data_IF_181252702010
#
_entry.id   IF_181252702010
#
_cell.length_a   1.000
_cell.length_b   1.000
_cell.length_c   1.000
_cell.angle_alpha   90.00
_cell.angle_beta   90.00
_cell.angle_gamma   90.00
#
_symmetry.space_group_name_H-M   'P 1'
#
loop_
_entity.id
_entity.type
_entity.pdbx_description
1 polymer ?
#
# COMPACT_ATOMS: atom_id res chain seq x y z
N UNK A 1 -8.50 -4.63 -1.17
CA UNK A 1 -7.17 -3.96 -0.35
C UNK A 1 -6.46 -4.36 0.40
N UNK A 2 -7.13 -5.54 0.99
CA UNK A 2 -6.28 -6.23 2.19
C UNK A 2 -4.91 -6.43 2.65
N UNK A 3 -3.71 -7.22 1.45
CA UNK A 3 -2.64 -7.18 0.98
C UNK A 3 -2.14 -5.86 1.88
N UNK A 4 -2.35 -4.92 1.42
CA UNK A 4 -1.78 -3.66 1.53
C UNK A 4 -1.77 -3.29 3.32
N UNK A 5 -2.82 -3.02 3.99
CA UNK A 5 -2.55 -3.17 5.18
C UNK A 5 -1.62 -4.17 6.00
N UNK A 6 -1.77 -5.32 5.67
CA UNK A 6 -0.41 -6.34 6.21
C UNK A 6 0.87 -5.24 6.13
N UNK A 7 0.91 -5.28 4.93
CA UNK A 7 2.06 -4.85 4.06
C UNK A 7 2.74 -3.71 5.00
N UNK A 8 1.42 -2.39 5.49
CA UNK A 8 1.97 -1.38 6.06
C UNK A 8 2.79 -1.60 7.37
N UNK A 9 1.69 -2.73 8.21
CA UNK A 9 2.32 -3.21 9.36
C UNK A 9 3.31 -3.48 9.57
N UNK A 10 4.27 -4.87 8.60
CA UNK A 10 5.44 -4.91 8.22
C UNK A 10 6.02 -4.03 8.09
N UNK A 11 6.04 -3.26 6.77
CA UNK A 11 7.01 -2.21 6.92
C UNK A 11 6.85 -0.93 7.74
N UNK A 12 5.88 -0.54 8.65
CA UNK A 12 6.41 0.05 9.90
C UNK A 12 7.14 -0.02 10.80
N UNK A 13 6.84 -1.18 10.95
CA UNK A 13 7.71 -2.24 11.74
C UNK A 13 9.56 -2.24 11.82
N UNK A 14 9.45 -2.49 10.45
CA UNK A 14 10.87 -2.46 9.63
C UNK A 14 11.89 -1.34 9.74
N UNK A 15 10.82 -0.03 9.23
CA UNK A 15 11.65 1.27 9.49
C UNK A 15 11.83 1.69 10.74
N UNK A 16 10.85 0.93 11.99
CA UNK A 16 11.29 1.13 12.99
C UNK A 16 12.41 0.58 13.59
N UNK A 17 12.82 -0.25 13.38
CA UNK A 17 13.54 -1.67 13.70
C UNK A 17 15.13 -1.44 12.87
N UNK A 18 15.27 -0.61 12.03
CA UNK A 18 15.97 -0.06 10.62
C UNK A 18 15.56 1.23 9.84
N UNK A 19 16.00 2.25 10.71
CA UNK A 19 15.56 3.58 10.53
C UNK A 19 16.65 3.40 9.25
N UNK A 20 17.58 3.01 9.06
CA UNK A 20 18.47 2.95 7.27
C UNK A 20 17.72 2.76 6.14
N UNK A 21 17.22 1.80 6.19
CA UNK A 21 16.21 1.48 5.38
C UNK A 21 14.91 2.87 4.87
N UNK A 22 15.09 3.61 5.52
CA UNK A 22 13.65 4.82 5.10
C UNK A 22 14.67 5.73 3.94
N UNK A 23 15.94 5.39 3.59
CA UNK A 23 16.51 5.98 2.49
C UNK A 23 16.20 4.96 1.36
N UNK A 24 15.66 3.65 1.34
CA UNK A 24 15.32 3.08 0.21
C UNK A 24 13.66 3.30 0.27
N UNK A 25 12.79 3.87 1.36
CA UNK A 25 11.35 3.92 1.08
C UNK A 25 11.05 4.66 0.03
N UNK A 26 9.85 4.44 -1.01
CA UNK A 26 9.46 4.87 -2.33
C UNK A 26 8.41 5.12 -2.38
N UNK A 27 7.87 6.19 -3.00
CA UNK A 27 5.63 5.67 -3.03
C UNK A 27 5.94 5.86 -5.01
N UNK A 28 5.14 4.71 -4.98
CA UNK A 28 4.75 4.15 -6.12
C UNK A 28 3.81 5.39 -6.85
N UNK A 29 4.49 5.86 -8.11
CA UNK A 29 4.00 6.60 -9.30
C UNK A 29 2.07 6.57 -9.68
N UNK A 30 2.40 5.55 -9.68
CA UNK A 30 0.44 4.94 -10.11
C UNK A 30 -0.73 4.56 -8.70
N UNK A 31 0.22 3.81 -7.69
CA UNK A 31 -1.28 3.60 -7.01
C UNK A 31 -0.97 4.14 -5.74
N UNK A 32 0.86 5.03 -5.77
CA UNK A 32 0.62 5.89 -3.80
C UNK A 32 1.15 4.82 -3.05
N UNK A 33 0.95 3.49 -2.98
CA UNK A 33 1.59 2.96 -1.97
C UNK A 33 3.07 3.12 -1.56
N UNK A 34 3.30 3.01 -0.33
CA UNK A 34 5.19 2.95 -0.18
C UNK A 34 5.22 1.96 -0.50
N UNK A 35 6.98 1.84 -0.82
CA UNK A 35 7.16 -0.01 -0.83
C UNK A 35 8.87 0.42 -1.08
N UNK A 36 9.98 -0.49 -0.75
CA UNK A 36 11.60 -0.42 -0.48
C UNK A 36 11.96 -0.80 -1.75
N UNK A 37 12.72 0.28 -2.12
CA UNK A 37 13.62 -0.03 -3.16
C UNK A 37 15.20 -0.20 -2.95
N UNK A 38 15.71 -0.65 -4.29
CA UNK A 38 17.12 -0.84 -4.32
C UNK A 38 17.87 0.66 -3.71
N UNK A 39 19.04 0.74 -3.26
CA UNK A 39 19.87 1.89 -2.41
C UNK A 39 20.52 2.89 -3.78
N UNK A 40 20.41 2.38 -5.08
CA UNK A 40 20.87 2.92 -6.39
C UNK A 40 19.45 3.58 -6.83
N UNK A 41 18.17 3.67 -6.60
CA UNK A 41 16.74 3.89 -6.79
C UNK A 41 16.60 4.99 -5.49
N UNK A 42 17.24 5.22 -4.89
CA UNK A 42 17.05 6.68 -3.93
C UNK A 42 16.80 8.01 -4.24
N UNK A 43 17.07 7.91 -5.56
CA UNK A 43 16.85 9.39 -6.07
C UNK A 43 15.73 9.55 -7.20
N UNK A 44 15.14 8.08 -7.30
CA UNK A 44 14.06 8.49 -8.57
C UNK A 44 12.59 8.09 -7.66
N UNK A 45 11.69 9.06 -8.70
CA UNK A 45 10.25 9.25 -8.21
C UNK A 45 9.10 8.82 -9.14
N UNK A 46 9.27 8.10 -10.37
CA UNK A 46 8.97 7.82 -11.34
C UNK A 46 8.77 6.08 -11.30
N UNK A 47 9.16 5.29 -9.84
CA UNK A 47 8.96 3.92 -9.65
C UNK A 47 7.97 3.16 -9.79
N UNK A 48 7.70 2.43 -9.85
CA UNK A 48 6.60 1.43 -9.88
C UNK A 48 6.34 0.44 -8.71
N UNK A 49 5.20 0.38 -8.08
CA UNK A 49 5.28 -0.92 -6.91
C UNK A 49 5.53 -2.38 -7.70
N UNK A 50 6.36 -3.15 -6.54
CA UNK A 50 6.82 -4.47 -6.99
C UNK A 50 5.10 -5.51 -6.67
N UNK A 51 4.60 -4.65 -6.67
CA UNK A 51 3.00 -5.46 -6.30
C UNK A 51 2.50 -5.92 -7.73
N UNK A 52 2.82 -4.98 -8.87
CA UNK A 52 1.64 -4.63 -9.70
C UNK A 52 0.49 -4.04 -9.41
N UNK A 53 0.33 -2.24 -10.05
CA UNK A 53 -0.75 -1.68 -9.46
C UNK A 53 -1.88 -2.07 -10.37
N UNK A 54 -2.79 -2.93 -9.57
CA UNK A 54 -3.83 -3.81 -10.46
C UNK A 54 -4.60 -2.57 -11.12
N UNK A 55 -4.90 -1.32 -9.72
CA UNK A 55 -5.76 -0.58 -9.79
C UNK A 55 -5.71 0.40 -10.95
N UNK A 56 -4.43 0.94 -11.39
CA UNK A 56 -3.70 1.48 -12.48
C UNK A 56 -3.87 0.82 -13.55
N UNK A 57 -3.65 -0.44 -13.80
CA UNK A 57 -3.78 -1.45 -14.47
C UNK A 57 -5.16 -1.29 -15.24
N UNK A 58 -6.07 -1.64 -13.95
CA UNK A 58 -7.57 -2.00 -14.86
C UNK A 58 -8.34 -0.50 -15.15
N UNK A 59 -7.79 0.53 -14.59
CA UNK A 59 -8.00 2.14 -14.99
C UNK A 59 -7.37 2.46 -16.66
N UNK A 60 -6.11 2.00 -17.05
CA UNK A 60 -5.67 1.75 -18.03
C UNK A 60 -5.82 1.08 -19.20
N UNK A 61 -6.87 -0.07 -19.02
CA UNK A 61 -7.47 -1.14 -19.63
C UNK A 61 -9.31 -0.35 -20.16
N UNK A 62 -9.09 0.20 -19.02
CA UNK A 62 -10.88 0.87 -19.20
C UNK A 62 -11.07 1.05 -19.95
N UNK A 63 -9.21 2.97 -20.01
CA UNK A 63 -9.40 4.01 -20.82
C UNK A 63 -9.18 3.54 -22.24
N UNK A 64 -8.28 2.26 -22.44
CA UNK A 64 -8.31 1.50 -23.72
C UNK A 64 -9.03 1.05 -24.31
N UNK A 65 -10.03 -0.01 -24.14
CA UNK A 65 -11.22 0.23 -24.09
C UNK A 65 -12.38 0.75 -24.59
N UNK A 66 -12.33 1.92 -24.09
CA UNK A 66 -13.33 3.17 -23.86
C UNK A 66 -12.96 3.99 -25.27
N UNK A 67 -11.47 4.14 -25.60
CA UNK A 67 -10.56 5.07 -26.40
C UNK A 67 -10.94 4.21 -27.76
N UNK A 68 -10.69 2.78 -28.11
CA UNK A 68 -11.07 1.69 -29.10
C UNK A 68 -12.69 1.45 -29.64
N UNK A 69 -13.38 1.88 -28.34
CA UNK A 69 -14.67 2.02 -29.00
C UNK A 69 -15.32 3.53 -29.26
N UNK A 70 -15.04 4.57 -29.01
CA UNK A 70 -15.07 5.84 -29.39
C UNK A 70 -14.21 6.03 -30.50
N UNK A 71 -13.55 5.49 -30.65
CA UNK A 71 -13.02 5.41 -32.17
C UNK A 71 -13.71 4.99 -33.22
N UNK A 72 -14.81 3.99 -32.90
CA UNK A 72 -15.68 3.42 -34.09
C UNK A 72 -16.90 4.67 -34.43
N UNK A 73 -17.34 4.44 -35.68
CA UNK A 73 -18.70 5.33 -35.77
C UNK A 73 -19.26 4.93 -35.16
N UNK A 74 -19.83 4.00 -34.65
CA UNK A 74 -21.23 3.50 -33.95
C UNK A 74 -20.62 4.30 -32.49
N UNK A 75 -19.62 4.01 -32.22
CA UNK A 75 -19.19 4.34 -30.68
C UNK A 75 -19.51 6.36 -30.92
N UNK A 76 -18.84 6.83 -31.74
CA UNK A 76 -19.07 8.38 -32.19
C UNK A 76 -20.66 8.64 -32.20
N UNK A 77 -21.41 7.87 -32.79
CA UNK A 77 -22.35 8.37 -33.00
C UNK A 77 -23.62 8.37 -31.43
N UNK A 78 -23.07 7.42 -30.92
CA UNK A 78 -23.55 6.92 -29.40
C UNK A 78 -23.24 7.98 -28.21
N UNK A 79 -21.64 8.76 -28.69
CA UNK A 79 -21.19 9.35 -27.84
C UNK A 79 -22.23 10.83 -27.67
N UNK A 80 -22.04 11.17 -29.37
CA UNK A 80 -23.16 12.40 -30.02
C UNK A 80 -24.34 12.48 -29.18
N UNK A 81 -25.09 11.46 -29.39
CA UNK A 81 -26.67 11.43 -28.53
C UNK A 81 -26.34 11.52 -27.05
N UNK A 82 -25.63 11.04 -26.26
CA UNK A 82 -25.42 10.94 -24.65
C UNK A 82 -25.06 12.62 -24.45
N UNK A 83 -24.09 13.29 -25.05
CA UNK A 83 -23.97 13.95 -24.96
C UNK A 83 -25.43 15.48 -25.07
N UNK A 84 -25.65 15.39 -26.31
CA UNK A 84 -27.30 16.00 -26.26
C UNK A 84 -28.22 15.89 -25.02
N UNK A 85 -27.96 14.49 -24.84
CA UNK A 85 -28.77 14.13 -23.30
C UNK A 85 -28.31 15.37 -22.21
N UNK A 86 -26.98 15.68 -22.48
CA UNK A 86 -26.35 15.99 -21.02
C UNK A 86 -26.45 17.12 -21.07
N UNK A 87 -26.78 17.81 -21.99
CA UNK A 87 -26.74 19.31 -22.35
C UNK A 87 -28.41 19.76 -21.89
N UNK A 88 -29.15 18.93 -21.44
CA UNK A 88 -30.82 18.57 -20.98
C UNK A 88 -30.68 18.34 -19.37
N UNK A 89 -29.96 17.29 -18.98
CA UNK A 89 -30.10 16.82 -17.55
C UNK A 89 -29.06 17.02 -16.79
N UNK A 90 -29.03 17.43 -15.15
CA UNK A 90 -28.08 17.24 -14.24
C UNK A 90 -28.08 15.93 -13.57
N UNK A 91 -27.20 15.66 -12.74
CA UNK A 91 -26.79 15.24 -11.69
C UNK A 91 -27.31 13.52 -11.51
N UNK A 92 -26.40 12.92 -11.08
CA UNK A 92 -26.96 11.62 -10.75
C UNK A 92 -25.34 11.02 -9.58
N UNK A 93 -25.13 10.44 -8.88
CA UNK A 93 -23.55 10.04 -8.32
C UNK A 93 -24.20 8.68 -7.73
N UNK A 94 -23.14 7.86 -8.14
CA UNK A 94 -23.21 6.33 -7.14
C UNK A 94 -22.25 5.88 -6.37
N UNK A 95 -22.47 5.23 -5.56
CA UNK A 95 -21.67 5.16 -4.20
C UNK A 95 -20.93 3.72 -4.43
N UNK A 96 -19.85 3.92 -3.38
CA UNK A 96 -18.73 2.76 -2.76
C UNK A 96 -19.77 1.73 -2.52
N UNK A 97 -18.70 0.44 -2.72
CA UNK A 97 -19.01 -0.68 -2.37
C UNK A 97 -17.86 -1.18 -1.22
N UNK A 98 -18.08 -2.22 -0.46
CA UNK A 98 -16.84 -2.51 1.09
C UNK A 98 -16.73 -3.44 0.75
N UNK A 99 -15.19 -3.52 1.70
CA UNK A 99 -14.29 -5.19 1.18
C UNK A 99 -14.42 -5.97 2.80
N UNK A 100 -14.54 -7.11 1.90
CA UNK A 100 -15.23 -8.65 2.83
C UNK A 100 -14.01 -9.08 3.29
N UNK A 101 -14.12 -10.16 4.43
CA UNK A 101 -13.15 -9.96 5.89
C UNK A 101 -12.42 -11.59 5.43
N UNK A 102 -10.89 -11.70 6.01
CA UNK A 102 -10.33 -12.69 4.95
C UNK A 102 -8.70 -12.27 6.18
N UNK A 103 -8.59 -13.65 6.98
CA UNK A 103 -7.51 -14.28 7.75
C UNK A 103 -6.07 -13.90 7.61
N UNK A 104 -5.31 -13.68 8.78
CA UNK A 104 -4.06 -13.18 8.87
C UNK A 104 -2.97 -14.12 8.39
N UNK A 105 -3.10 -14.46 7.12
CA UNK A 105 -1.86 -14.85 6.82
C UNK A 105 -0.84 -13.98 6.01
N UNK A 106 0.34 -13.48 6.43
CA UNK A 106 1.62 -12.86 5.46
C UNK A 106 1.40 -13.59 4.47
N UNK A 107 1.18 -13.21 2.78
CA UNK A 107 1.46 -13.17 1.99
C UNK A 107 2.72 -13.50 1.44
N UNK A 108 3.68 -15.06 1.46
CA UNK A 108 4.65 -15.49 1.41
C UNK A 108 5.72 -14.18 0.72
N UNK A 109 5.25 -13.96 -0.79
CA UNK A 109 5.64 -12.94 -1.71
C UNK A 109 6.61 -11.64 -1.04
N UNK A 110 5.20 -11.38 0.23
CA UNK A 110 5.41 -9.66 1.05
C UNK A 110 6.87 -9.97 1.37
N UNK A 111 7.17 -11.05 2.43
CA UNK A 111 8.27 -11.40 3.28
C UNK A 111 9.53 -12.01 2.08
N UNK A 112 9.58 -12.16 1.09
CA UNK A 112 10.84 -12.72 0.16
C UNK A 112 11.15 -11.28 -0.41
N UNK A 113 10.21 -10.88 -0.87
CA UNK A 113 10.49 -9.05 -1.29
C UNK A 113 11.32 -8.11 0.12
N UNK A 114 10.34 -8.10 1.29
CA UNK A 114 10.99 -7.62 2.17
C UNK A 114 12.63 -8.38 2.15
N UNK A 115 12.59 -8.96 2.27
CA UNK A 115 14.33 -9.90 2.78
C UNK A 115 15.07 -9.86 1.41
N UNK A 116 14.41 -10.09 0.19
CA UNK A 116 15.37 -9.53 -0.72
C UNK A 116 15.96 -7.97 -0.58
N UNK A 117 15.07 -6.71 -0.70
CA UNK A 117 15.55 -5.56 -0.64
C UNK A 117 16.18 -5.56 0.95
N UNK A 118 16.49 -6.17 1.61
CA UNK A 118 17.14 -6.14 3.27
C UNK A 118 18.48 -6.32 3.29
N UNK A 119 18.44 -7.31 2.20
CA UNK A 119 19.78 -8.37 1.74
C UNK A 119 20.60 -7.24 0.94
N UNK A 120 19.78 -6.58 -0.11
CA UNK A 120 20.78 -5.55 -0.68
C UNK A 120 21.19 -4.24 -0.11
N UNK A 121 20.22 -4.03 0.87
CA UNK A 121 20.53 -2.40 1.46
C UNK A 121 21.70 -3.20 2.44
N UNK A 122 21.33 -4.32 3.24
CA UNK A 122 23.01 -4.92 3.99
C UNK A 122 23.60 -5.49 4.00
N UNK A 123 23.70 -5.62 2.45
CA UNK A 123 25.27 -6.34 1.61
C UNK A 123 25.41 -7.78 2.15
N UNK A 124 24.41 -8.36 2.99
CA UNK A 124 24.30 -9.55 3.08
C UNK A 124 23.41 -10.59 2.98
N UNK A 125 23.44 -12.07 2.96
CA UNK A 125 22.01 -12.72 2.70
C UNK A 125 21.24 -12.46 4.01
N UNK A 126 19.65 -11.79 4.05
CA UNK A 126 19.03 -12.05 4.66
C UNK A 126 17.81 -13.19 4.88
N UNK A 127 17.71 -13.95 4.93
CA UNK A 127 17.10 -14.99 5.32
C UNK A 127 15.17 -14.50 5.15
N UNK A 128 14.34 -15.69 4.66
CA UNK A 128 13.01 -15.29 5.13
C UNK A 128 12.92 -15.46 6.96
N UNK A 129 13.55 -16.33 7.34
CA UNK A 129 13.16 -16.70 8.22
C UNK A 129 13.95 -15.47 9.73
N UNK A 130 14.57 -15.28 9.13
CA UNK A 130 15.68 -14.43 9.74
C UNK A 130 14.64 -12.95 10.13
N UNK A 131 14.47 -12.33 8.73
CA UNK A 131 13.03 -11.09 8.46
C UNK A 131 12.37 -11.79 9.35
N UNK A 132 11.54 -12.62 9.27
CA UNK A 132 9.91 -13.07 10.30
C UNK A 132 10.64 -12.55 11.78
N UNK A 133 12.20 -13.12 12.31
CA UNK A 133 12.55 -12.97 13.62
C UNK A 133 12.46 -11.86 14.25
N UNK A 134 13.11 -10.73 13.18
CA UNK A 134 13.51 -9.35 13.45
C UNK A 134 12.06 -9.19 13.21
N UNK A 135 11.26 -9.07 12.45
CA UNK A 135 9.50 -8.71 12.43
C UNK A 135 8.76 -8.88 13.92
N UNK A 136 8.77 -10.07 14.19
CA UNK A 136 8.25 -10.28 15.36
C UNK A 136 8.73 -9.78 16.66
N UNK A 137 10.17 -9.78 16.68
CA UNK A 137 10.53 -9.03 17.72
C UNK A 137 10.30 -7.44 17.51
N UNK A 138 10.47 -6.93 16.85
CA UNK A 138 10.10 -5.54 16.85
C UNK A 138 8.70 -5.41 17.00
N UNK A 139 7.87 -6.23 16.67
CA UNK A 139 6.14 -5.87 17.13
C UNK A 139 6.05 -6.90 18.69
N UNK A 140 6.52 -7.34 19.44
CA UNK A 140 6.37 -7.74 20.60
C UNK A 140 7.09 -6.44 21.41
N UNK A 141 8.40 -5.47 21.00
CA UNK A 141 9.08 -4.74 21.67
C UNK A 141 7.55 -3.70 21.25
N UNK A 142 7.12 -3.01 20.52
CA UNK A 142 6.17 -2.47 20.28
C UNK A 142 4.92 -2.33 21.31
N UNK A 143 4.85 -4.03 21.39
CA UNK A 143 3.66 -4.50 22.05
C UNK A 143 3.88 -3.82 23.81
N UNK A 144 5.25 -3.90 24.23
CA UNK A 144 5.62 -3.83 25.41
C UNK A 144 5.40 -2.27 25.82
N UNK A 145 6.34 -1.91 24.98
CA UNK A 145 6.13 -0.11 25.28
C UNK A 145 4.68 -0.20 25.01
N UNK A 146 4.16 -0.20 24.36
CA UNK A 146 2.59 0.25 24.30
C UNK A 146 1.85 -0.34 25.30
N UNK A 147 1.97 -1.07 26.07
CA UNK A 147 1.54 -1.81 27.10
C UNK A 147 1.79 -0.84 28.12
N UNK A 148 3.18 -0.76 28.43
CA UNK A 148 4.07 0.12 29.07
C UNK A 148 3.71 1.65 29.75
N UNK A 149 3.02 2.51 28.39
CA UNK A 149 2.77 3.62 28.25
C UNK A 149 1.19 3.55 28.62
N UNK A 150 -0.10 2.55 28.23
CA UNK A 150 -1.10 2.28 28.64
C UNK A 150 -1.29 2.24 30.37
N UNK A 151 -0.29 1.45 30.99
CA UNK A 151 -0.04 1.58 32.57
C UNK A 151 0.07 2.87 32.83
N UNK A 152 1.01 3.19 32.16
CA UNK A 152 1.71 4.68 32.88
C UNK A 152 0.49 5.29 32.79
N UNK A 153 -0.60 5.82 31.39
CA UNK A 153 -1.39 6.65 31.68
C UNK A 153 -2.52 6.74 32.70
N UNK A 154 -2.56 4.95 32.49
CA UNK A 154 -3.98 4.58 33.63
C UNK A 154 -3.43 4.86 35.21
N UNK A 155 -2.07 4.78 35.18
CA UNK A 155 -1.74 5.52 36.93
C UNK A 155 -1.92 6.50 36.95
N UNK A 156 -1.54 7.56 35.68
CA UNK A 156 -2.12 8.46 35.84
C UNK A 156 -3.11 9.61 36.07
N UNK A 157 -4.49 8.63 35.57
CA UNK A 157 -5.50 9.28 35.37
C UNK A 157 -6.26 8.44 37.30
N UNK A 158 -5.56 7.22 37.62
CA UNK A 158 -6.06 7.02 38.67
C UNK A 158 -5.37 8.14 39.81
N UNK A 159 -4.41 8.31 39.57
CA UNK A 159 -3.42 9.37 40.53
C UNK A 159 -4.44 11.03 40.65
N UNK A 160 -5.24 11.23 39.29
CA UNK A 160 -5.53 12.83 38.70
C UNK A 160 -6.78 12.47 38.56
N UNK A 161 -7.82 11.72 39.35
CA UNK A 161 -8.92 11.04 38.97
C UNK A 161 -10.14 12.94 38.49
N UNK A 162 -11.06 12.42 37.39
CA UNK A 162 -12.08 13.12 36.79
C UNK A 162 -12.10 15.10 37.87
#
# INVERSE_FOLDING_TARGET
MRSGLRYYVVLRSLLRSQSHLRRCLRRCRHCRIFFLTHPRNARRSDLGCPFGCREAHRKRRSTERSVAYYTTLEGKAKKKMQNGKRVRGGGGRAAATQPETGALEFQAGMVGYVAMVASLIEGRRVSQAEMLRRLVRALRQHSMARRRRMDYVMAQLQKHGP
#
